data_IF_996797490594
#
_entry.id   IF_996797490594
#
_cell.length_a   1.000
_cell.length_b   1.000
_cell.length_c   1.000
_cell.angle_alpha   90.00
_cell.angle_beta   90.00
_cell.angle_gamma   90.00
#
_symmetry.space_group_name_H-M   'P 1'
#
loop_
_entity.id
_entity.type
_entity.pdbx_description
1 polymer ?
#
# COMPACT_ATOMS: atom_id res chain seq x y z
N UNK A 1 9.41 8.43 3.63
CA UNK A 1 8.50 9.69 3.54
C UNK A 1 6.99 9.20 3.55
N UNK A 2 6.68 8.98 2.22
CA UNK A 2 5.36 8.18 1.93
C UNK A 2 4.67 7.35 3.31
N UNK A 3 4.77 5.97 2.96
CA UNK A 3 4.97 5.30 3.92
C UNK A 3 4.54 5.81 5.58
N UNK A 4 5.07 6.65 5.84
CA UNK A 4 4.97 7.61 7.31
C UNK A 4 4.18 8.37 7.29
N UNK A 5 3.68 9.02 5.75
CA UNK A 5 2.40 9.35 5.78
C UNK A 5 1.10 9.16 5.85
N UNK A 6 1.20 7.55 5.36
CA UNK A 6 0.48 6.24 5.60
C UNK A 6 0.01 6.45 6.95
N UNK A 7 1.06 6.37 7.72
CA UNK A 7 0.75 5.76 9.26
C UNK A 7 -0.48 7.01 9.64
N UNK A 8 0.21 7.96 9.27
CA UNK A 8 0.11 8.74 10.18
C UNK A 8 -1.79 9.68 9.51
N UNK A 9 -1.79 9.32 8.26
CA UNK A 9 -3.27 9.41 7.60
C UNK A 9 -3.88 8.28 8.29
N UNK A 10 -3.61 7.02 8.58
CA UNK A 10 -4.55 5.91 9.04
C UNK A 10 -4.73 6.32 10.29
N UNK A 11 -3.54 6.83 11.40
CA UNK A 11 -3.86 7.00 12.68
C UNK A 11 -5.44 8.10 12.85
N UNK A 12 -5.14 9.37 12.29
CA UNK A 12 -5.95 10.52 12.14
C UNK A 12 -7.48 10.33 11.56
N UNK A 13 -7.43 9.26 10.71
CA UNK A 13 -8.44 8.93 9.85
C UNK A 13 -9.69 7.87 11.17
N UNK A 14 -8.92 6.85 11.40
CA UNK A 14 -9.71 6.03 12.59
C UNK A 14 -10.26 6.92 13.99
N UNK A 15 -9.41 7.32 14.26
CA UNK A 15 -9.44 8.74 15.41
C UNK A 15 -10.67 9.91 15.25
N UNK A 16 -10.73 10.14 13.83
CA UNK A 16 -11.43 11.42 13.46
C UNK A 16 -12.92 10.32 13.60
N UNK A 17 -12.76 9.53 12.26
CA UNK A 17 -14.18 8.79 12.48
C UNK A 17 -14.73 8.58 13.91
N UNK A 18 -13.97 7.49 14.79
CA UNK A 18 -14.55 7.53 15.66
C UNK A 18 -15.18 8.86 16.43
N UNK A 19 -13.95 10.08 16.68
CA UNK A 19 -15.16 11.35 17.46
C UNK A 19 -16.42 11.67 16.44
N UNK A 20 -16.31 11.56 15.19
CA UNK A 20 -17.33 12.04 14.37
C UNK A 20 -18.31 11.12 14.96
N UNK A 21 -18.44 9.70 14.95
CA UNK A 21 -19.83 8.99 14.79
C UNK A 21 -20.04 9.24 16.23
N UNK A 22 -19.48 9.25 17.63
CA UNK A 22 -19.98 9.68 18.65
C UNK A 22 -19.87 11.16 18.66
N UNK A 23 -20.56 11.87 18.05
CA UNK A 23 -21.43 13.37 17.53
C UNK A 23 -20.56 14.21 17.52
N UNK A 24 -19.10 14.37 17.50
CA UNK A 24 -18.58 15.64 16.82
C UNK A 24 -19.37 16.16 15.23
N UNK A 25 -18.55 17.49 15.52
CA UNK A 25 -18.66 17.52 13.71
C UNK A 25 -17.08 17.30 13.01
N UNK A 26 -17.08 17.01 11.86
CA UNK A 26 -16.16 16.83 11.33
C UNK A 26 -14.81 18.16 11.56
N UNK A 27 -14.92 19.67 12.06
CA UNK A 27 -14.36 20.71 12.42
C UNK A 27 -13.80 20.59 13.61
N UNK A 28 -15.09 20.09 14.51
CA UNK A 28 -14.46 20.00 16.10
C UNK A 28 -13.72 18.56 16.03
N UNK A 29 -13.70 17.19 15.63
CA UNK A 29 -12.96 16.44 15.70
C UNK A 29 -11.63 16.92 14.67
N UNK A 30 -11.53 17.40 13.73
CA UNK A 30 -10.03 17.80 13.32
C UNK A 30 -9.19 18.74 14.40
N UNK A 31 -9.90 19.91 15.02
CA UNK A 31 -9.56 20.83 15.82
C UNK A 31 -8.75 19.71 17.13
N UNK A 32 -9.48 18.73 17.62
CA UNK A 32 -9.41 17.96 18.77
C UNK A 32 -8.09 17.01 18.25
N UNK A 33 -7.70 16.60 17.28
CA UNK A 33 -6.48 16.17 16.83
C UNK A 33 -5.83 16.95 16.47
N UNK A 34 -5.94 18.42 16.57
CA UNK A 34 -4.78 19.04 16.23
C UNK A 34 -3.43 19.08 16.88
N UNK A 35 -1.85 18.77 16.79
CA UNK A 35 -1.20 18.32 17.71
C UNK A 35 -1.50 17.33 18.69
N UNK A 36 -2.06 16.42 18.00
CA UNK A 36 -2.34 15.31 19.15
C UNK A 36 -1.17 14.03 18.93
N UNK A 37 -0.43 13.58 19.57
CA UNK A 37 0.61 12.78 19.32
C UNK A 37 0.07 11.47 19.25
N UNK A 38 0.94 10.49 18.79
CA UNK A 38 0.51 9.03 18.10
C UNK A 38 0.61 8.42 19.73
N UNK A 39 0.87 8.53 20.75
CA UNK A 39 0.71 7.88 21.49
C UNK A 39 -1.31 7.86 22.13
N UNK A 40 -1.49 9.42 22.28
CA UNK A 40 -2.77 9.59 22.77
C UNK A 40 -3.90 9.53 21.66
N UNK A 41 -3.08 9.02 20.48
CA UNK A 41 -4.56 8.62 19.21
C UNK A 41 -4.58 7.09 19.77
N UNK A 42 -3.36 6.43 19.87
CA UNK A 42 -3.32 4.97 20.16
C UNK A 42 -4.32 4.62 21.57
N UNK A 43 -4.28 5.40 22.94
CA UNK A 43 -4.76 4.81 23.70
C UNK A 43 -6.30 5.58 23.90
N UNK A 44 -6.73 6.38 22.81
CA UNK A 44 -8.05 6.83 22.70
C UNK A 44 -8.81 5.53 21.90
N UNK A 45 -8.11 5.25 20.80
CA UNK A 45 -8.57 4.58 20.06
C UNK A 45 -8.70 2.44 21.03
N UNK A 46 -7.66 2.41 21.70
CA UNK A 46 -8.00 1.40 22.99
C UNK A 46 -8.54 1.28 23.50
N UNK A 47 -9.21 2.52 24.46
CA UNK A 47 -10.27 2.56 24.69
C UNK A 47 -11.55 2.36 24.41
N UNK A 48 -11.78 2.33 22.62
CA UNK A 48 -12.69 2.24 21.58
C UNK A 48 -12.56 0.92 21.72
N UNK A 49 -11.36 -0.01 22.03
CA UNK A 49 -11.64 -1.45 21.48
C UNK A 49 -10.98 -1.72 20.16
N UNK A 50 -9.94 -0.51 19.44
CA UNK A 50 -9.57 -0.91 18.40
C UNK A 50 -8.18 -0.94 18.57
N UNK A 51 -7.08 -1.97 18.37
CA UNK A 51 -6.20 -1.83 18.11
C UNK A 51 -5.24 -1.75 17.13
N UNK A 52 -4.67 0.18 16.75
CA UNK A 52 -4.70 0.93 15.35
C UNK A 52 -3.29 -0.08 15.26
N UNK A 53 -2.39 -0.65 15.86
CA UNK A 53 -1.24 -1.75 15.03
C UNK A 53 -1.41 -2.90 14.66
N UNK A 54 -2.96 -3.34 15.01
CA UNK A 54 -3.24 -4.64 14.48
C UNK A 54 -4.06 -4.71 13.31
N UNK A 55 -4.89 -3.33 12.79
CA UNK A 55 -5.32 -3.32 11.53
C UNK A 55 -4.85 -3.50 10.53
N UNK A 56 -5.67 -4.40 9.01
CA UNK A 56 -4.65 -4.75 8.12
C UNK A 56 -3.74 -3.90 7.79
N UNK A 57 -2.81 -4.39 6.82
CA UNK A 57 -1.31 -4.25 6.33
C UNK A 57 -1.95 -2.87 5.25
N UNK A 58 -2.68 -2.59 4.84
CA UNK A 58 -2.93 -2.04 3.56
C UNK A 58 -3.13 -0.46 4.20
N UNK A 59 -3.84 -0.99 5.43
CA UNK A 59 -4.52 0.72 5.81
C UNK A 59 -3.34 1.48 6.50
N UNK A 60 -2.62 0.67 7.28
CA UNK A 60 -1.38 1.24 8.14
C UNK A 60 -0.13 1.77 6.98
N UNK A 61 -0.14 0.84 6.07
CA UNK A 61 1.47 0.82 5.38
C UNK A 61 1.18 1.18 3.43
N UNK A 62 -0.36 1.21 3.09
CA UNK A 62 -0.55 1.44 2.14
C UNK A 62 -0.94 0.18 0.85
N UNK A 63 -0.72 0.59 -0.39
CA UNK A 63 -0.55 -0.62 -1.30
C UNK A 63 0.25 -0.01 -2.60
N UNK A 64 1.17 -0.94 -2.89
CA UNK A 64 1.68 -1.04 -4.55
C UNK A 64 0.91 -1.66 -5.52
N UNK A 65 0.76 -1.03 -6.43
CA UNK A 65 0.67 -1.30 -7.53
C UNK A 65 2.27 -1.32 -8.41
N UNK A 66 2.27 -2.02 -9.34
CA UNK A 66 3.53 -2.34 -10.10
C UNK A 66 3.47 -3.34 -11.22
N UNK A 67 4.38 -3.07 -12.44
CA UNK A 67 3.92 -3.87 -13.55
C UNK A 67 4.99 -5.44 -13.61
N UNK A 68 4.08 -6.51 -13.30
CA UNK A 68 5.41 -7.94 -13.73
C UNK A 68 5.02 -8.41 -14.58
N UNK A 69 5.91 -9.15 -15.01
CA UNK A 69 6.13 -10.39 -15.99
C UNK A 69 5.50 -12.02 -15.92
N UNK A 70 4.39 -12.64 -16.12
CA UNK A 70 3.96 -13.67 -15.22
C UNK A 70 4.32 -14.50 -16.85
N UNK A 71 4.00 -15.90 -16.21
CA UNK A 71 4.03 -16.75 -17.59
C UNK A 71 2.73 -17.36 -18.05
N UNK A 72 2.47 -17.39 -19.19
CA UNK A 72 0.79 -18.41 -19.76
C UNK A 72 1.35 -18.86 -20.54
N UNK A 73 0.98 -20.16 -19.95
CA UNK A 73 0.74 -21.18 -20.63
C UNK A 73 0.20 -21.45 -21.63
N UNK A 74 0.15 -21.10 -23.27
CA UNK A 74 -0.87 -21.44 -23.91
C UNK A 74 -0.92 -22.59 -24.81
N UNK A 75 -1.97 -22.75 -25.98
CA UNK A 75 -1.93 -23.70 -27.34
C UNK A 75 -0.99 -23.37 -28.59
N UNK A 76 -0.34 -24.03 -28.97
CA UNK A 76 -0.29 -23.55 -30.41
C UNK A 76 -0.52 -24.59 -31.37
N UNK A 77 -1.79 -24.16 -32.20
CA UNK A 77 -2.48 -25.13 -32.76
C UNK A 77 -1.98 -25.72 -33.94
N UNK A 78 -1.07 -24.88 -34.55
CA UNK A 78 0.16 -25.43 -35.89
C UNK A 78 0.59 -26.38 -35.94
N UNK A 79 1.59 -26.68 -34.40
CA UNK A 79 2.62 -27.26 -33.95
C UNK A 79 1.96 -28.38 -32.29
N UNK A 80 0.69 -28.09 -32.26
CA UNK A 80 -0.31 -28.87 -31.53
C UNK A 80 0.88 -29.13 -30.00
N UNK A 81 1.62 -28.21 -30.00
CA UNK A 81 2.41 -28.24 -28.01
C UNK A 81 1.24 -27.11 -27.42
N UNK A 82 1.91 -27.36 -26.22
CA UNK A 82 1.72 -25.93 -24.98
C UNK A 82 2.97 -25.44 -25.08
N UNK A 83 2.66 -23.59 -25.19
CA UNK A 83 3.66 -23.08 -25.45
C UNK A 83 3.57 -22.43 -24.23
N UNK A 84 4.88 -21.55 -23.76
CA UNK A 84 5.04 -20.93 -22.18
C UNK A 84 5.35 -19.52 -22.92
N UNK A 85 4.98 -18.44 -22.97
CA UNK A 85 4.80 -17.07 -23.50
C UNK A 85 5.00 -16.16 -21.84
N UNK A 86 5.61 -15.50 -22.04
CA UNK A 86 5.87 -14.41 -21.03
C UNK A 86 4.68 -13.38 -21.29
N UNK A 87 3.87 -12.93 -20.13
CA UNK A 87 2.64 -11.72 -20.54
C UNK A 87 3.10 -10.84 -19.40
N UNK A 88 2.38 -9.59 -19.95
CA UNK A 88 2.56 -8.92 -19.04
C UNK A 88 1.28 -8.53 -18.02
N UNK A 89 0.92 -8.03 -16.73
CA UNK A 89 -0.17 -7.76 -15.74
C UNK A 89 0.05 -6.09 -15.12
N UNK A 90 -0.73 -5.63 -14.75
CA UNK A 90 -0.83 -4.82 -13.36
C UNK A 90 -0.87 -5.38 -12.09
N UNK A 91 -0.04 -5.80 -11.31
CA UNK A 91 0.39 -6.76 -9.74
C UNK A 91 -0.40 -5.64 -8.47
N UNK A 92 -0.85 -5.94 -7.77
CA UNK A 92 -1.24 -5.35 -6.64
C UNK A 92 -0.57 -5.75 -5.53
N UNK A 93 0.06 -5.16 -4.56
CA UNK A 93 0.64 -5.78 -3.01
C UNK A 93 0.33 -5.06 -2.20
N UNK A 94 -0.90 -5.65 -1.31
CA UNK A 94 -1.28 -5.06 -0.12
C UNK A 94 -0.77 -5.46 1.59
N UNK A 95 0.31 -6.43 1.39
CA UNK A 95 1.44 -6.60 2.72
C UNK A 95 2.46 -6.13 2.50
N UNK A 96 2.81 -4.74 2.53
CA UNK A 96 3.83 -4.21 2.17
C UNK A 96 4.72 -4.67 3.80
N UNK A 97 5.99 -4.52 3.69
CA UNK A 97 7.00 -4.37 4.40
C UNK A 97 7.39 -3.08 5.04
N UNK A 98 8.41 -2.55 6.12
CA UNK A 98 8.14 -1.51 6.38
C UNK A 98 9.44 -1.04 5.03
N UNK A 99 9.94 0.28 4.87
CA UNK A 99 10.64 0.86 3.97
C UNK A 99 12.00 0.77 4.66
N UNK A 100 11.97 1.11 6.07
CA UNK A 100 12.85 1.07 6.44
C UNK A 100 13.91 0.15 6.71
N UNK A 101 13.40 -1.34 6.32
CA UNK A 101 13.51 -2.44 5.98
C UNK A 101 15.10 -1.94 4.83
N UNK A 102 16.26 -2.55 5.14
CA UNK A 102 17.61 -2.72 3.47
C UNK A 102 16.75 -3.66 2.75
N UNK A 103 16.46 -5.03 2.90
CA UNK A 103 15.65 -5.73 2.08
C UNK A 103 14.51 -5.43 1.23
N UNK A 104 13.64 -4.65 2.27
CA UNK A 104 12.34 -3.91 1.12
C UNK A 104 13.00 -3.01 0.34
N UNK A 105 13.53 -1.94 0.88
CA UNK A 105 14.30 -0.78 0.12
C UNK A 105 15.54 -1.51 -1.22
N UNK A 106 16.02 -2.62 -1.31
CA UNK A 106 16.35 -3.45 -2.66
C UNK A 106 14.97 -3.81 -3.43
N UNK A 107 14.05 -4.90 -2.74
CA UNK A 107 12.85 -4.94 -3.85
C UNK A 107 12.58 -3.86 -4.50
N UNK A 108 12.21 -2.46 -3.39
CA UNK A 108 11.73 -0.99 -4.19
C UNK A 108 12.85 -0.97 -5.50
N UNK A 109 14.13 -0.42 -5.41
CA UNK A 109 14.39 -0.53 -6.07
C UNK A 109 14.80 -1.53 -7.85
N UNK A 110 14.63 -2.25 -7.16
CA UNK A 110 14.24 -3.66 -8.23
C UNK A 110 12.91 -3.64 -8.95
N UNK A 111 12.08 -2.93 -8.44
CA UNK A 111 10.53 -2.58 -9.26
C UNK A 111 10.41 -1.21 -10.20
N UNK A 112 11.46 -0.32 -9.43
CA UNK A 112 11.22 0.89 -10.21
C UNK A 112 12.72 0.96 -11.02
N UNK A 113 13.49 0.13 -11.51
CA UNK A 113 14.52 -0.58 -12.73
C UNK A 113 14.13 -1.38 -13.59
N UNK A 114 12.96 -2.26 -13.40
CA UNK A 114 11.99 -2.63 -14.10
C UNK A 114 10.95 -2.04 -14.79
N UNK A 115 10.34 -0.71 -13.75
CA UNK A 115 9.79 -0.05 -14.72
C UNK A 115 10.62 1.05 -15.54
N UNK A 116 11.87 1.52 -15.42
CA UNK A 116 12.18 2.21 -16.38
C UNK A 116 12.90 1.44 -17.48
N UNK A 117 13.38 0.32 -16.93
CA UNK A 117 13.59 -0.50 -18.71
C UNK A 117 12.01 -0.78 -19.22
N UNK A 118 11.08 -0.98 -19.21
CA UNK A 118 9.90 -0.66 -19.56
C UNK A 118 9.69 0.76 -20.35
N UNK A 119 9.64 1.92 -19.83
CA UNK A 119 9.01 2.79 -20.39
C UNK A 119 10.06 3.15 -21.61
N UNK A 120 12.10 2.66 -21.50
CA UNK A 120 12.58 3.00 -22.67
C UNK A 120 12.42 2.49 -23.76
N UNK A 121 11.95 0.60 -23.54
CA UNK A 121 11.66 0.08 -24.35
C UNK A 121 9.99 0.53 -25.20
N UNK A 122 9.32 1.35 -24.59
CA UNK A 122 8.13 1.76 -25.11
C UNK A 122 8.52 3.14 -25.95
N UNK A 123 9.37 4.10 -25.74
CA UNK A 123 9.52 5.15 -26.70
C UNK A 123 10.83 4.67 -27.81
N UNK A 124 11.22 3.13 -28.11
CA UNK A 124 11.45 2.56 -29.23
C UNK A 124 10.83 2.21 -30.43
N UNK A 125 9.58 2.08 -30.04
CA UNK A 125 8.62 1.99 -31.13
C UNK A 125 7.70 3.35 -31.52
#
# INVERSE_FOLDING_TARGET
WRQKEAWRNHMNAYCQHALITEGMTPQKAAKALDGAKSAEMHEMMHERGINLSKTPTWQRRGTIIFREEYVKTGYNPIDKVEVRTPRRRIARDEDLPLFSEEEVVKYLQNLIAKGKDWADKKTRL
#
